data_IF_261958304620
#
_entry.id   IF_261958304620
#
_cell.length_a   1.000
_cell.length_b   1.000
_cell.length_c   1.000
_cell.angle_alpha   90.00
_cell.angle_beta   90.00
_cell.angle_gamma   90.00
#
_symmetry.space_group_name_H-M   'P 1'
#
loop_
_entity.id
_entity.type
_entity.pdbx_description
1 polymer ?
#
# COMPACT_ATOMS: atom_id res chain seq x y z
N UNK A 1 -33.66 3.72 -28.29
CA UNK A 1 -33.38 4.34 -27.33
C UNK A 1 -31.85 4.79 -27.09
N UNK A 2 -31.63 5.84 -27.67
CA UNK A 2 -30.08 6.87 -28.38
C UNK A 2 -29.98 7.63 -26.92
N UNK A 3 -30.76 7.57 -25.49
CA UNK A 3 -30.33 9.17 -24.95
C UNK A 3 -30.09 8.72 -23.27
N UNK A 4 -29.15 8.15 -23.58
CA UNK A 4 -28.94 8.90 -21.62
C UNK A 4 -27.69 8.49 -20.91
N UNK A 5 -26.49 8.89 -22.11
CA UNK A 5 -25.18 9.20 -21.37
C UNK A 5 -25.16 10.54 -20.93
N UNK A 6 -25.97 11.05 -20.34
CA UNK A 6 -25.52 12.51 -19.86
C UNK A 6 -24.02 12.26 -19.03
N UNK A 7 -22.98 13.96 -19.81
CA UNK A 7 -22.15 14.33 -18.81
C UNK A 7 -22.29 14.32 -18.00
N UNK A 8 -21.51 12.90 -17.05
CA UNK A 8 -21.01 12.75 -15.70
C UNK A 8 -19.52 13.12 -16.13
N UNK A 9 -19.33 14.80 -16.23
CA UNK A 9 -18.52 14.98 -16.00
C UNK A 9 -17.24 14.39 -14.80
N UNK A 10 -16.65 13.69 -15.56
CA UNK A 10 -15.52 12.77 -14.65
C UNK A 10 -14.79 13.92 -13.53
N UNK A 11 -15.47 13.74 -12.44
CA UNK A 11 -14.86 14.28 -11.27
C UNK A 11 -12.95 13.76 -11.11
N UNK A 12 -12.30 14.73 -10.86
CA UNK A 12 -11.14 13.89 -10.73
C UNK A 12 -10.32 14.92 -9.52
N UNK A 13 -9.04 14.36 -9.09
CA UNK A 13 -8.51 14.94 -7.75
C UNK A 13 -8.24 16.41 -8.06
N UNK A 14 -8.19 16.94 -8.86
CA UNK A 14 -7.68 18.73 -9.08
C UNK A 14 -9.44 19.39 -8.75
N UNK A 15 -10.23 19.00 -8.89
CA UNK A 15 -11.71 19.27 -8.75
C UNK A 15 -12.44 19.39 -7.04
N UNK A 16 -11.61 18.28 -6.68
CA UNK A 16 -11.87 18.17 -5.13
C UNK A 16 -10.93 18.33 -4.35
N UNK A 17 -9.79 18.67 -4.57
CA UNK A 17 -8.78 19.32 -3.83
C UNK A 17 -8.71 20.75 -3.48
N UNK A 18 -9.26 21.42 -4.06
CA UNK A 18 -9.41 23.53 -3.57
C UNK A 18 -10.96 23.10 -2.23
N UNK A 19 -11.73 22.42 -2.60
CA UNK A 19 -12.65 22.59 -1.87
C UNK A 19 -12.71 21.80 -0.57
N UNK A 20 -11.95 20.32 -0.47
CA UNK A 20 -10.90 19.84 0.69
C UNK A 20 -10.26 20.83 1.38
N UNK A 21 -9.36 21.47 0.80
CA UNK A 21 -8.49 22.54 1.43
C UNK A 21 -9.18 23.64 2.14
N UNK A 22 -10.21 24.55 1.10
CA UNK A 22 -11.06 25.48 2.22
C UNK A 22 -12.34 24.94 3.37
N UNK A 23 -12.32 23.85 3.44
CA UNK A 23 -13.01 23.18 4.58
C UNK A 23 -11.95 23.13 5.73
N UNK A 24 -10.65 22.42 5.37
CA UNK A 24 -9.70 21.86 6.28
C UNK A 24 -8.94 23.19 7.12
N UNK A 25 -8.62 24.97 6.31
CA UNK A 25 -8.38 25.82 6.60
C UNK A 25 -9.39 26.56 7.38
N UNK A 26 -10.90 26.54 6.97
CA UNK A 26 -11.69 27.07 7.81
C UNK A 26 -12.03 26.28 9.30
N UNK A 27 -11.49 25.26 9.52
CA UNK A 27 -11.65 24.26 10.46
C UNK A 27 -13.01 23.44 10.60
N UNK A 28 -13.55 23.53 9.33
CA UNK A 28 -14.96 22.59 9.31
C UNK A 28 -14.86 21.24 9.00
N UNK A 29 -14.50 20.54 9.83
CA UNK A 29 -14.33 18.99 10.16
C UNK A 29 -15.13 18.47 9.07
N UNK A 30 -16.57 18.91 9.59
CA UNK A 30 -17.37 17.72 8.78
C UNK A 30 -17.85 18.16 7.67
N UNK A 31 -17.80 18.92 7.26
CA UNK A 31 -17.43 19.47 5.58
C UNK A 31 -16.20 18.53 4.84
N UNK A 32 -14.77 18.80 5.41
CA UNK A 32 -13.69 18.09 5.27
C UNK A 32 -14.32 16.46 4.87
N UNK A 33 -14.28 15.99 5.90
CA UNK A 33 -14.73 14.23 5.85
C UNK A 33 -15.65 13.72 5.20
N UNK A 34 -16.76 14.68 4.90
CA UNK A 34 -17.77 14.22 3.82
C UNK A 34 -16.54 14.24 2.29
N UNK A 35 -16.15 15.72 2.06
CA UNK A 35 -15.56 15.42 0.80
C UNK A 35 -14.03 14.63 0.77
N UNK A 36 -13.76 14.06 1.78
CA UNK A 36 -12.46 13.12 1.57
C UNK A 36 -13.38 12.25 1.31
N UNK A 37 -14.58 11.52 2.24
CA UNK A 37 -15.07 10.33 1.72
C UNK A 37 -15.85 10.59 0.40
N UNK A 38 -16.10 11.26 -0.34
CA UNK A 38 -16.77 11.85 -1.58
C UNK A 38 -15.34 11.26 -2.89
N UNK A 39 -14.19 11.76 -2.15
CA UNK A 39 -13.04 11.60 -3.07
C UNK A 39 -12.44 9.94 -3.01
N UNK A 40 -12.74 9.56 -2.06
CA UNK A 40 -12.39 7.99 -1.54
C UNK A 40 -13.23 7.41 -2.30
N UNK A 41 -14.83 7.26 -2.40
CA UNK A 41 -15.34 6.74 -3.48
C UNK A 41 -15.54 6.93 -5.05
N UNK A 42 -14.66 7.93 -5.27
CA UNK A 42 -15.18 8.13 -6.82
C UNK A 42 -13.94 7.30 -7.58
N UNK A 43 -14.59 6.44 -8.26
CA UNK A 43 -12.92 5.61 -8.88
C UNK A 43 -12.30 6.30 -9.41
N UNK A 44 -12.09 7.69 -9.83
CA UNK A 44 -11.21 8.03 -10.64
C UNK A 44 -10.03 8.70 -9.88
N UNK A 45 -10.75 8.94 -8.67
CA UNK A 45 -9.54 10.09 -7.25
C UNK A 45 -8.84 9.30 -6.94
N UNK A 46 -7.76 9.02 -7.37
CA UNK A 46 -6.62 8.73 -6.67
C UNK A 46 -6.07 9.16 -5.32
N UNK A 47 -6.39 9.05 -4.79
CA UNK A 47 -5.60 9.66 -3.07
C UNK A 47 -3.93 9.46 -2.85
N UNK A 48 -3.58 10.54 -2.44
CA UNK A 48 -2.29 10.93 -2.26
C UNK A 48 -1.99 11.09 -0.75
N UNK A 49 -0.61 10.75 -0.15
CA UNK A 49 -0.46 11.02 1.60
C UNK A 49 -0.92 12.20 1.81
N UNK A 50 -0.49 13.33 0.90
CA UNK A 50 -1.32 14.84 1.31
C UNK A 50 -2.49 14.71 1.33
N UNK A 51 -3.17 14.11 0.94
CA UNK A 51 -5.08 14.39 0.71
C UNK A 51 -4.95 13.72 2.51
N UNK A 52 -4.68 12.28 2.64
CA UNK A 52 -4.61 11.79 4.29
C UNK A 52 -4.34 12.54 5.03
N UNK A 53 -2.67 13.54 4.77
CA UNK A 53 -2.41 14.01 5.77
C UNK A 53 -3.36 15.57 6.20
N UNK A 54 -3.89 15.67 5.16
CA UNK A 54 -4.22 17.35 5.63
C UNK A 54 -5.60 17.03 6.06
N UNK A 55 -6.34 15.78 5.79
CA UNK A 55 -7.60 15.59 6.73
C UNK A 55 -7.23 15.07 8.40
N UNK A 56 -6.31 14.42 8.25
CA UNK A 56 -5.86 14.04 9.68
C UNK A 56 -5.24 14.93 10.44
N UNK A 57 -4.12 15.31 9.74
CA UNK A 57 -4.01 16.75 10.47
C UNK A 57 -5.30 18.10 11.42
N UNK A 58 -6.39 18.05 10.48
CA UNK A 58 -7.13 19.43 10.15
C UNK A 58 -8.30 18.47 11.75
N UNK A 59 -7.74 17.62 11.82
CA UNK A 59 -8.96 16.60 12.72
C UNK A 59 -8.28 16.49 14.23
N UNK A 60 -7.33 16.37 14.05
CA UNK A 60 -5.85 16.74 14.65
C UNK A 60 -5.78 18.11 15.56
N UNK A 61 -5.89 18.90 15.34
CA UNK A 61 -5.65 19.94 15.46
C UNK A 61 -6.15 20.55 15.95
N UNK A 62 -8.30 20.41 15.11
CA UNK A 62 -9.08 20.95 15.83
C UNK A 62 -9.67 19.68 17.42
N UNK A 63 -8.67 19.29 17.71
CA UNK A 63 -9.09 18.20 18.81
C UNK A 63 -9.99 17.05 18.74
N UNK A 64 -10.49 16.28 17.83
CA UNK A 64 -11.42 15.42 17.56
C UNK A 64 -10.89 13.91 17.58
N UNK A 65 -9.68 13.87 18.13
CA UNK A 65 -9.02 12.68 18.51
C UNK A 65 -8.83 12.33 20.25
N UNK A 66 -9.32 13.19 20.55
CA UNK A 66 -9.27 13.20 22.25
C UNK A 66 -10.05 12.01 22.68
N UNK A 67 -9.94 11.98 23.75
CA UNK A 67 -11.33 10.74 24.16
C UNK A 67 -12.07 11.32 24.46
N UNK A 68 -12.43 12.71 24.64
CA UNK A 68 -13.54 13.58 25.15
C UNK A 68 -13.79 14.50 24.44
N UNK A 69 -13.33 14.67 23.01
CA UNK A 69 -13.88 15.19 22.55
C UNK A 69 -15.09 15.05 21.67
N UNK A 70 -16.11 16.21 20.99
CA UNK A 70 -17.00 15.81 20.86
C UNK A 70 -17.67 15.40 19.65
N UNK A 71 -18.73 14.11 19.03
CA UNK A 71 -18.45 13.59 17.73
C UNK A 71 -18.68 14.94 16.73
N UNK A 72 -17.97 14.05 15.64
CA UNK A 72 -18.09 15.14 14.05
C UNK A 72 -19.33 14.41 13.46
N UNK A 73 -20.07 15.64 13.45
CA UNK A 73 -21.39 15.33 12.86
C UNK A 73 -21.32 15.21 11.38
N UNK A 74 -22.19 13.92 11.27
CA UNK A 74 -22.19 12.70 10.10
C UNK A 74 -21.47 12.27 9.44
N UNK A 75 -20.20 11.53 10.87
CA UNK A 75 -19.45 10.75 10.64
C UNK A 75 -20.08 9.32 10.27
N UNK A 76 -21.11 9.09 10.93
CA UNK A 76 -21.76 7.27 11.18
C UNK A 76 -22.46 7.26 9.96
N UNK A 77 -22.56 8.89 9.30
CA UNK A 77 -23.77 8.11 7.76
C UNK A 77 -22.53 8.26 7.01
N UNK A 78 -21.58 8.52 7.30
CA UNK A 78 -20.19 8.32 6.46
C UNK A 78 -19.84 6.54 6.52
N UNK A 79 -19.91 6.16 7.20
CA UNK A 79 -19.78 4.46 7.72
C UNK A 79 -18.23 4.51 8.25
N UNK A 80 -17.96 5.66 9.21
CA UNK A 80 -17.24 4.99 10.17
C UNK A 80 -17.86 4.37 11.24
N UNK A 81 -17.70 3.90 12.40
CA UNK A 81 -18.04 3.59 13.83
C UNK A 81 -17.56 4.36 14.72
N UNK A 82 -16.77 5.17 14.80
CA UNK A 82 -16.40 6.24 15.89
C UNK A 82 -16.48 7.42 14.93
N UNK A 83 -17.19 8.41 15.75
CA UNK A 83 -17.23 9.57 15.38
C UNK A 83 -15.97 10.95 16.05
N UNK A 84 -15.78 10.12 16.93
CA UNK A 84 -14.50 11.42 17.72
C UNK A 84 -13.34 9.90 18.30
N UNK A 85 -12.56 10.83 18.80
CA UNK A 85 -11.29 10.32 19.63
C UNK A 85 -10.52 8.86 18.85
N UNK A 86 -9.31 7.96 19.53
CA UNK A 86 -8.76 7.22 19.31
C UNK A 86 -8.96 6.66 18.35
N UNK A 87 -10.54 5.55 18.16
CA UNK A 87 -11.04 4.93 17.36
C UNK A 87 -11.00 5.40 15.59
N UNK A 88 -11.65 6.81 16.00
CA UNK A 88 -11.53 7.58 14.37
C UNK A 88 -10.56 8.03 14.27
N UNK A 89 -9.47 8.21 14.53
CA UNK A 89 -8.04 8.01 14.32
C UNK A 89 -7.64 6.41 13.74
N UNK A 90 -7.62 5.61 14.23
CA UNK A 90 -7.41 3.97 14.07
C UNK A 90 -8.21 3.86 12.65
N UNK A 91 -9.26 4.41 12.41
CA UNK A 91 -10.35 4.01 11.26
C UNK A 91 -9.48 4.87 9.99
N UNK A 92 -9.45 5.69 10.34
CA UNK A 92 -9.03 7.02 9.20
C UNK A 92 -7.20 6.25 8.53
N UNK A 93 -6.55 6.00 9.64
CA UNK A 93 -5.14 5.74 9.31
C UNK A 93 -5.33 4.47 8.92
N UNK A 94 -6.25 3.21 9.10
CA UNK A 94 -6.53 2.14 8.58
C UNK A 94 -6.85 2.21 6.94
N UNK A 95 -7.52 3.45 6.57
CA UNK A 95 -8.02 3.77 5.52
C UNK A 95 -6.73 4.33 5.08
N UNK A 96 -5.95 4.84 4.84
CA UNK A 96 -4.40 5.14 4.76
C UNK A 96 -3.83 4.22 4.17
N UNK A 97 -3.98 3.01 5.35
CA UNK A 97 -2.73 1.99 5.27
C UNK A 97 -3.73 0.59 3.76
N UNK A 98 -4.41 0.93 3.54
CA UNK A 98 -4.98 0.19 2.95
C UNK A 98 -4.39 0.35 1.40
N UNK A 99 -4.14 1.84 1.16
CA UNK A 99 -3.40 2.43 -0.03
C UNK A 99 -2.37 2.02 -0.22
N UNK A 100 -1.40 1.55 0.85
CA UNK A 100 -0.09 1.26 0.72
C UNK A 100 0.68 2.60 0.39
N UNK A 101 0.41 3.64 1.06
CA UNK A 101 1.28 4.88 1.35
C UNK A 101 2.11 5.37 2.34
N UNK A 102 3.09 5.50 1.76
CA UNK A 102 4.34 6.23 2.50
C UNK A 102 4.71 8.20 2.60
N UNK A 103 4.57 8.36 3.73
CA UNK A 103 4.24 9.64 4.03
C UNK A 103 6.12 10.29 4.28
N UNK A 104 6.32 11.62 3.19
CA UNK A 104 7.22 12.34 3.45
C UNK A 104 7.70 12.96 4.68
N UNK A 105 9.23 12.90 5.30
CA UNK A 105 9.06 13.42 6.18
C UNK A 105 8.26 15.25 6.51
N UNK A 106 8.28 15.76 5.56
CA UNK A 106 7.37 16.84 5.53
C UNK A 106 6.06 16.93 5.97
N UNK A 107 5.34 16.05 5.71
CA UNK A 107 4.24 15.57 5.86
C UNK A 107 3.93 14.74 7.12
N UNK A 108 5.45 13.95 7.83
CA UNK A 108 5.16 13.61 8.70
C UNK A 108 5.07 14.70 9.96
N UNK A 109 6.02 15.53 9.91
CA UNK A 109 6.45 16.92 10.76
C UNK A 109 4.70 17.64 10.45
N UNK A 110 4.34 17.59 9.92
CA UNK A 110 2.84 18.55 9.86
C UNK A 110 1.94 17.66 10.81
N UNK A 111 1.44 16.60 10.68
CA UNK A 111 1.03 15.38 11.62
C UNK A 111 1.53 15.80 13.19
N UNK A 112 2.61 15.60 12.94
CA UNK A 112 3.18 16.20 14.73
C UNK A 112 3.05 16.97 15.21
N UNK A 113 2.83 18.26 14.30
CA UNK A 113 2.80 19.78 15.18
C UNK A 113 1.62 19.33 15.11
N UNK A 114 0.47 19.03 14.08
CA UNK A 114 -1.21 19.51 14.06
C UNK A 114 -1.78 18.15 15.88
N UNK A 115 -0.74 17.00 16.02
CA UNK A 115 -1.21 16.67 17.14
C UNK A 115 -1.00 17.40 18.41
N UNK A 116 0.71 18.06 18.35
CA UNK A 116 1.09 18.95 19.37
C UNK A 116 0.26 20.11 19.51
N UNK A 117 -0.59 20.66 18.94
CA UNK A 117 -1.83 21.99 18.42
C UNK A 117 -2.72 21.17 19.18
N UNK A 118 -3.12 19.84 18.35
CA UNK A 118 -4.35 19.31 18.75
C UNK A 118 -4.27 18.86 20.27
N UNK A 119 -3.76 18.39 21.09
CA UNK A 119 -3.56 17.76 22.71
C UNK A 119 -3.09 18.91 23.31
N UNK A 120 -2.19 19.94 23.15
CA UNK A 120 -2.02 21.45 23.83
C UNK A 120 -2.41 21.42 25.52
N UNK A 121 -1.50 21.47 26.03
CA UNK A 121 -2.44 21.72 27.41
C UNK A 121 -2.87 20.30 28.25
N UNK A 122 -2.89 19.53 27.73
CA UNK A 122 -2.73 17.76 28.37
C UNK A 122 -1.72 17.58 28.63
N UNK A 123 -2.05 16.63 29.59
CA UNK A 123 -0.75 16.22 30.64
C UNK A 123 -0.44 14.81 30.17
N UNK A 124 -0.93 14.28 29.13
CA UNK A 124 -0.47 13.30 28.04
C UNK A 124 0.21 13.47 26.83
N UNK A 125 0.19 15.23 26.74
CA UNK A 125 1.00 15.52 25.38
C UNK A 125 1.84 16.80 25.76
N UNK A 126 2.67 16.57 27.24
CA UNK A 126 3.72 16.77 27.60
C UNK A 126 4.62 17.02 27.20
N UNK A 127 5.07 15.84 26.47
CA UNK A 127 6.47 15.84 25.32
C UNK A 127 6.16 16.31 24.04
N UNK A 128 5.31 16.99 23.79
CA UNK A 128 4.75 16.96 22.38
C UNK A 128 4.84 18.28 22.01
N UNK A 129 5.60 19.11 21.45
CA UNK A 129 6.09 20.21 20.96
C UNK A 129 6.24 20.79 19.85
N UNK A 130 5.58 21.66 19.55
CA UNK A 130 5.29 22.23 17.73
C UNK A 130 6.61 22.17 17.52
N UNK A 131 7.37 21.67 16.48
CA UNK A 131 8.74 22.07 15.94
C UNK A 131 8.53 22.78 14.81
N UNK A 132 9.60 23.61 14.18
CA UNK A 132 9.68 24.59 13.75
C UNK A 132 9.14 23.61 12.03
N UNK A 133 8.99 24.44 10.79
CA UNK A 133 9.06 24.19 9.79
C UNK A 133 9.79 23.28 9.06
N UNK A 134 11.11 23.73 9.19
CA UNK A 134 12.24 23.56 8.81
C UNK A 134 13.33 22.33 9.84
N UNK A 135 12.58 22.35 10.93
CA UNK A 135 13.40 21.67 11.99
C UNK A 135 13.42 19.77 11.51
N UNK A 136 14.83 19.18 11.80
CA UNK A 136 15.10 17.89 11.25
C UNK A 136 14.16 16.99 12.20
N UNK A 137 13.36 15.87 11.80
CA UNK A 137 12.61 14.70 12.85
C UNK A 137 13.78 14.05 13.26
N UNK A 138 14.50 14.21 14.29
CA UNK A 138 15.53 12.78 14.98
C UNK A 138 14.93 11.47 15.59
N UNK A 139 15.55 10.72 14.91
CA UNK A 139 15.45 9.45 15.95
C UNK A 139 15.28 9.72 17.48
N UNK A 140 14.40 9.35 17.79
CA UNK A 140 13.93 9.32 19.25
C UNK A 140 13.81 7.77 20.28
N UNK A 141 14.43 7.03 20.77
CA UNK A 141 14.28 5.82 21.08
C UNK A 141 14.50 5.67 22.64
N UNK A 142 13.75 6.78 23.26
CA UNK A 142 13.59 6.73 24.77
C UNK A 142 11.69 6.17 24.63
N UNK A 143 11.48 5.23 25.86
CA UNK A 143 10.82 4.61 25.97
C UNK A 143 10.01 5.55 26.59
N UNK A 144 8.48 5.70 25.77
CA UNK A 144 7.57 6.56 26.69
C UNK A 144 7.18 6.24 27.93
N UNK A 145 6.15 7.22 28.60
CA UNK A 145 5.58 6.83 30.12
C UNK A 145 4.29 6.34 29.46
N UNK A 146 3.41 5.68 30.60
CA UNK A 146 2.24 5.27 30.65
C UNK A 146 1.54 6.36 30.34
N UNK A 147 0.61 6.36 29.16
CA UNK A 147 -0.74 6.92 28.77
C UNK A 147 0.34 8.05 28.31
N UNK A 148 1.34 8.43 27.33
CA UNK A 148 2.01 9.50 27.44
C UNK A 148 1.34 9.47 25.28
N UNK A 149 1.10 10.48 24.75
CA UNK A 149 0.81 10.78 23.70
C UNK A 149 1.88 11.03 22.79
N UNK A 150 2.47 9.76 22.10
CA UNK A 150 3.74 9.85 20.98
C UNK A 150 3.40 9.89 19.67
N UNK A 151 4.02 11.13 19.24
CA UNK A 151 4.28 11.12 17.86
C UNK A 151 6.08 11.40 17.98
N UNK A 152 6.81 10.17 17.16
CA UNK A 152 8.06 10.00 16.92
C UNK A 152 8.51 9.61 16.16
N UNK A 153 9.77 10.31 15.08
CA UNK A 153 10.57 9.00 14.37
C UNK A 153 11.23 8.06 15.26
N UNK A 154 11.02 6.87 14.64
CA UNK A 154 12.08 5.96 15.67
C UNK A 154 12.88 5.03 14.25
N UNK A 155 14.08 4.05 14.53
CA UNK A 155 14.33 3.19 14.40
C UNK A 155 13.89 1.93 14.42
N UNK A 156 13.23 1.38 14.26
CA UNK A 156 12.80 0.12 14.31
C UNK A 156 13.40 -1.14 13.86
N UNK A 157 14.04 -1.89 14.63
CA UNK A 157 14.72 -2.99 14.49
C UNK A 157 14.76 -4.24 13.30
N UNK A 158 15.16 -4.68 12.59
CA UNK A 158 14.61 -5.44 11.69
C UNK A 158 14.27 -7.23 12.39
N UNK A 159 15.19 -7.38 13.43
CA UNK A 159 14.67 -8.50 13.87
C UNK A 159 13.76 -8.72 14.67
N UNK A 160 13.31 -7.66 15.75
CA UNK A 160 12.28 -7.62 16.62
C UNK A 160 11.30 -7.08 16.15
N UNK A 161 10.98 -5.95 15.31
CA UNK A 161 10.26 -5.33 14.65
C UNK A 161 9.22 -4.60 15.88
N UNK A 162 9.48 -4.33 16.98
CA UNK A 162 9.70 -3.69 18.15
C UNK A 162 9.68 -2.24 17.72
N UNK A 163 8.90 -1.55 18.02
CA UNK A 163 8.85 0.27 18.29
C UNK A 163 9.80 0.48 19.80
N UNK A 164 10.71 1.23 19.19
CA UNK A 164 11.92 1.25 20.69
C UNK A 164 11.05 1.97 21.73
N UNK A 165 10.56 3.03 21.54
CA UNK A 165 9.40 4.09 21.73
C UNK A 165 8.50 3.29 22.66
N UNK A 166 7.24 2.55 22.08
CA UNK A 166 6.04 2.47 22.36
C UNK A 166 5.70 0.48 23.05
N UNK A 167 7.08 0.21 22.67
CA UNK A 167 6.98 -1.53 22.85
C UNK A 167 6.08 -2.20 21.56
N UNK A 168 5.16 -1.64 20.67
CA UNK A 168 4.43 -2.05 20.23
C UNK A 168 5.04 -2.83 18.61
N UNK A 169 4.86 -3.77 18.15
CA UNK A 169 4.98 -4.82 17.52
C UNK A 169 4.76 -4.69 16.34
N UNK A 170 5.36 -4.23 15.06
CA UNK A 170 4.84 -4.20 14.12
C UNK A 170 4.28 -5.04 13.51
N UNK A 171 2.94 -5.18 12.45
CA UNK A 171 2.77 -6.48 12.09
C UNK A 171 3.93 -6.79 10.89
N UNK A 172 3.50 -7.76 10.41
CA UNK A 172 4.68 -8.34 9.35
C UNK A 172 3.29 -8.27 8.32
N UNK A 173 3.69 -8.21 7.38
CA UNK A 173 3.02 -8.29 6.25
C UNK A 173 3.12 -9.40 5.64
N UNK A 174 2.13 -10.23 6.17
CA UNK A 174 2.12 -12.13 6.23
C UNK A 174 0.58 -11.77 5.96
N UNK A 175 0.04 -12.37 4.60
CA UNK A 175 -1.46 -12.47 4.00
C UNK A 175 -1.73 -13.95 5.18
N UNK A 176 -2.69 -13.41 6.00
CA UNK A 176 -3.67 -14.98 6.54
C UNK A 176 -4.02 -15.91 5.87
N UNK A 177 -4.03 -17.03 6.33
CA UNK A 177 -4.42 -18.10 5.20
C UNK A 177 -5.48 -17.81 4.44
N UNK A 178 -6.61 -17.32 4.96
CA UNK A 178 -7.88 -16.81 4.07
C UNK A 178 -7.66 -15.81 3.14
N UNK A 179 -6.80 -14.99 3.61
CA UNK A 179 -6.00 -13.86 2.74
C UNK A 179 -5.48 -14.75 1.20
N UNK A 180 -4.43 -15.33 1.80
CA UNK A 180 -3.80 -15.64 0.54
C UNK A 180 -4.33 -16.67 -0.30
N UNK A 181 -5.69 -17.49 -0.06
CA UNK A 181 -7.06 -18.40 -0.77
C UNK A 181 -7.61 -16.74 -1.60
N UNK A 182 -8.23 -16.03 -0.68
CA UNK A 182 -8.34 -15.26 -1.81
C UNK A 182 -7.85 -14.62 -3.00
N UNK A 183 -6.63 -14.03 -2.49
CA UNK A 183 -5.54 -13.62 -3.44
C UNK A 183 -5.26 -14.34 -4.43
N UNK A 184 -4.99 -15.60 -4.23
CA UNK A 184 -5.05 -16.76 -5.40
C UNK A 184 -6.03 -17.02 -6.19
N UNK A 185 -7.25 -17.47 -5.62
CA UNK A 185 -8.39 -17.08 -6.57
C UNK A 185 -8.53 -16.16 -7.18
N UNK A 186 -8.48 -14.92 -6.85
CA UNK A 186 -8.59 -13.77 -7.56
C UNK A 186 -7.54 -12.82 -8.78
N UNK A 187 -6.17 -13.33 -8.06
CA UNK A 187 -4.79 -13.84 -9.25
C UNK A 187 -5.39 -14.22 -10.51
N UNK A 188 -6.15 -15.84 -10.21
CA UNK A 188 -6.28 -16.41 -11.67
C UNK A 188 -7.08 -15.96 -11.90
N UNK A 189 -8.98 -15.25 -11.44
CA UNK A 189 -9.21 -14.31 -12.54
C UNK A 189 -8.76 -13.23 -13.11
N UNK A 190 -7.81 -12.62 -12.50
CA UNK A 190 -7.98 -11.22 -12.73
C UNK A 190 -6.72 -12.12 -14.04
N UNK A 191 -6.19 -12.61 -14.08
CA UNK A 191 -5.29 -13.62 -15.08
C UNK A 191 -5.64 -13.91 -16.34
N UNK A 192 -6.72 -14.32 -16.16
CA UNK A 192 -7.96 -14.88 -17.06
C UNK A 192 -8.56 -13.06 -17.68
N UNK A 193 -8.79 -12.68 -17.15
CA UNK A 193 -9.79 -11.10 -16.87
C UNK A 193 -8.37 -10.31 -18.39
N UNK A 194 -7.23 -10.07 -17.68
CA UNK A 194 -6.22 -9.45 -18.58
C UNK A 194 -5.56 -10.03 -19.56
N UNK A 195 -5.76 -11.64 -19.50
CA UNK A 195 -5.59 -12.01 -21.22
C UNK A 195 -6.52 -11.87 -21.94
N UNK A 196 -7.83 -11.59 -21.38
CA UNK A 196 -8.95 -11.16 -22.87
C UNK A 196 -9.14 -9.86 -23.43
N UNK A 197 -8.21 -8.73 -22.11
CA UNK A 197 -8.33 -7.17 -22.65
C UNK A 197 -6.89 -7.14 -23.43
N UNK A 198 -5.89 -8.24 -23.34
CA UNK A 198 -4.82 -7.86 -24.16
C UNK A 198 -5.38 -8.37 -25.82
N UNK A 199 -6.90 -9.26 -25.89
CA UNK A 199 -7.47 -9.60 -27.47
C UNK A 199 -7.95 -8.33 -28.12
N UNK A 200 -8.28 -6.89 -27.50
CA UNK A 200 -8.48 -5.65 -28.78
C UNK A 200 -7.10 -5.93 -29.53
N UNK A 201 -6.01 -5.66 -28.68
CA UNK A 201 -4.70 -5.15 -29.52
C UNK A 201 -4.37 -6.25 -30.39
N UNK A 202 -4.39 -7.29 -30.30
CA UNK A 202 -3.12 -8.42 -30.66
C UNK A 202 -4.23 -9.70 -31.10
N UNK A 203 -3.99 -10.38 -32.61
CA UNK A 203 -5.05 -11.51 -33.73
C UNK A 203 -4.79 -13.19 -32.34
N UNK A 204 -6.30 -13.53 -32.97
CA UNK A 204 -6.91 -15.28 -32.74
C UNK A 204 -6.83 -15.26 -31.42
N UNK A 205 -8.55 -15.95 -31.25
CA UNK A 205 -8.79 -16.91 -30.51
C UNK A 205 -8.18 -17.70 -30.11
N UNK A 206 -7.55 -18.67 -30.61
CA UNK A 206 -7.16 -20.23 -30.54
C UNK A 206 -5.90 -20.16 -29.63
N UNK A 207 -5.11 -19.25 -29.10
CA UNK A 207 -4.21 -19.40 -28.00
C UNK A 207 -4.79 -19.26 -26.53
N UNK A 208 -5.83 -18.42 -25.97
CA UNK A 208 -6.39 -18.04 -25.27
C UNK A 208 -6.82 -19.22 -24.70
N UNK A 209 -7.60 -20.94 -24.82
CA UNK A 209 -7.92 -21.79 -24.36
C UNK A 209 -6.79 -22.64 -23.97
N UNK A 210 -5.31 -22.44 -24.88
CA UNK A 210 -4.41 -22.89 -24.78
C UNK A 210 -3.35 -22.19 -23.41
N UNK A 211 -3.52 -21.09 -23.25
CA UNK A 211 -3.03 -20.47 -22.33
C UNK A 211 -3.65 -20.56 -20.92
N UNK A 212 -4.89 -20.85 -20.42
CA UNK A 212 -5.63 -20.93 -19.61
C UNK A 212 -5.23 -22.38 -19.11
N UNK A 213 -5.67 -23.48 -20.09
CA UNK A 213 -4.98 -24.92 -20.11
C UNK A 213 -3.67 -25.04 -19.49
N UNK A 214 -2.41 -24.02 -20.04
CA UNK A 214 -1.34 -24.32 -19.66
C UNK A 214 -0.76 -24.43 -18.13
N UNK A 215 -1.92 -22.48 -18.07
CA UNK A 215 -1.42 -22.09 -16.41
C UNK A 215 -2.60 -23.01 -15.50
N UNK A 216 -3.22 -23.91 -15.92
CA UNK A 216 -4.20 -24.85 -14.81
C UNK A 216 -3.46 -25.72 -14.71
N UNK A 217 -2.68 -26.80 -15.97
CA UNK A 217 -1.67 -28.06 -16.07
C UNK A 217 -0.43 -27.24 -15.08
N UNK A 218 0.14 -26.51 -14.93
CA UNK A 218 0.97 -25.95 -14.61
C UNK A 218 0.89 -25.47 -12.77
N UNK A 219 -0.94 -25.04 -12.61
CA UNK A 219 -0.83 -25.17 -11.15
C UNK A 219 -1.16 -26.76 -10.43
N UNK A 220 -1.87 -27.42 -11.48
CA UNK A 220 -1.91 -28.86 -11.25
C UNK A 220 -0.56 -30.00 -11.23
N UNK A 221 0.47 -29.47 -11.58
CA UNK A 221 1.54 -29.41 -11.25
C UNK A 221 2.38 -29.49 -9.78
N UNK A 222 1.91 -27.94 -9.54
CA UNK A 222 2.92 -27.49 -8.47
C UNK A 222 2.34 -27.61 -7.13
N UNK A 223 0.65 -27.85 -7.54
CA UNK A 223 0.24 -29.13 -6.36
C UNK A 223 0.54 -30.80 -6.14
N UNK A 224 0.53 -31.39 -7.02
CA UNK A 224 0.75 -32.42 -6.63
C UNK A 224 2.40 -33.07 -7.12
N UNK A 225 3.09 -32.78 -7.35
CA UNK A 225 4.71 -32.46 -7.64
C UNK A 225 4.87 -33.33 -6.39
N UNK A 226 6.05 -34.68 -6.05
CA UNK A 226 6.78 -34.79 -5.51
C UNK A 226 7.90 -34.03 -4.92
N UNK A 227 8.12 -33.90 -3.58
CA UNK A 227 9.24 -32.84 -2.88
C UNK A 227 9.35 -32.14 -1.91
N UNK A 228 10.26 -31.41 -1.71
CA UNK A 228 9.86 -30.53 -0.45
C UNK A 228 9.28 -29.47 -1.18
N UNK A 229 8.30 -28.17 -0.72
CA UNK A 229 7.73 -27.16 -1.49
C UNK A 229 8.81 -26.34 -1.84
N UNK A 230 8.97 -25.35 -2.75
CA UNK A 230 9.95 -24.35 -3.27
C UNK A 230 9.32 -22.98 -2.19
N UNK A 231 10.42 -22.84 -1.52
CA UNK A 231 10.26 -21.26 -0.84
C UNK A 231 10.57 -20.37 -1.56
N UNK A 232 11.33 -20.42 -2.90
CA UNK A 232 11.74 -19.17 -3.90
C UNK A 232 11.03 -19.44 -5.24
N UNK A 233 10.34 -18.69 -5.28
CA UNK A 233 10.36 -18.39 -7.20
C UNK A 233 11.06 -17.55 -7.70
N UNK A 234 11.41 -18.02 -8.92
CA UNK A 234 12.79 -16.86 -9.88
C UNK A 234 12.44 -16.88 -11.21
N UNK A 235 11.70 -15.69 -11.41
CA UNK A 235 11.53 -14.73 -12.78
C UNK A 235 13.02 -14.90 -13.54
N UNK A 236 12.68 -16.14 -14.18
CA UNK A 236 14.17 -16.34 -15.01
C UNK A 236 14.62 -15.28 -15.90
N UNK A 237 13.97 -15.00 -16.76
CA UNK A 237 14.18 -13.86 -17.79
C UNK A 237 14.52 -12.25 -16.90
N UNK A 238 13.50 -11.94 -16.03
CA UNK A 238 13.77 -10.68 -15.65
C UNK A 238 15.41 -10.85 -14.44
N UNK A 239 15.55 -11.87 -14.24
CA UNK A 239 17.17 -11.90 -13.44
C UNK A 239 18.12 -12.30 -15.09
N UNK A 240 18.06 -13.04 -16.10
CA UNK A 240 18.89 -13.18 -16.54
C UNK A 240 19.19 -11.96 -17.88
N UNK A 241 17.64 -10.98 -17.87
CA UNK A 241 18.23 -9.56 -18.58
C UNK A 241 18.80 -8.44 -17.38
N UNK A 242 18.75 -8.63 -15.78
CA UNK A 242 19.41 -7.65 -15.33
C UNK A 242 20.37 -6.63 -16.07
N UNK A 243 20.47 -5.73 -15.94
CA UNK A 243 21.30 -4.75 -16.87
C UNK A 243 21.92 -5.06 -18.12
N UNK A 244 20.50 -5.98 -18.70
CA UNK A 244 21.32 -6.26 -20.18
C UNK A 244 20.23 -5.15 -21.29
N UNK A 245 19.82 -3.37 -20.84
CA UNK A 245 19.56 -3.31 -21.93
C UNK A 245 20.23 -1.82 -23.00
N UNK A 246 21.27 -3.07 -23.19
CA UNK A 246 21.94 -2.32 -24.54
C UNK A 246 21.61 -2.81 -26.01
N UNK A 247 22.43 -2.63 -26.79
CA UNK A 247 22.62 -2.85 -28.02
C UNK A 247 22.54 -4.63 -28.62
N UNK A 248 23.78 -4.83 -27.62
CA UNK A 248 24.29 -6.22 -27.43
C UNK A 248 24.01 -7.33 -26.36
N UNK A 249 23.18 -6.71 -25.08
CA UNK A 249 22.24 -7.58 -24.59
C UNK A 249 21.71 -8.84 -24.67
N UNK A 250 22.03 -10.01 -23.95
CA UNK A 250 21.52 -10.92 -23.79
C UNK A 250 21.28 -11.84 -22.64
N UNK A 251 20.54 -12.92 -22.89
CA UNK A 251 19.99 -13.71 -22.00
C UNK A 251 21.16 -14.45 -21.33
N UNK A 252 21.38 -14.11 -19.88
CA UNK A 252 23.06 -14.40 -19.03
C UNK A 252 22.59 -15.77 -18.04
N UNK A 253 22.84 -16.38 -18.92
CA UNK A 253 22.77 -17.89 -17.73
C UNK A 253 23.70 -17.62 -16.51
N UNK A 254 24.73 -17.37 -16.18
CA UNK A 254 25.47 -17.00 -15.25
C UNK A 254 25.04 -16.43 -14.22
N UNK A 255 23.44 -15.26 -14.71
CA UNK A 255 23.23 -14.34 -13.66
C UNK A 255 22.07 -15.33 -12.96
N UNK A 256 21.44 -16.17 -14.19
CA UNK A 256 20.43 -16.64 -13.27
C UNK A 256 21.08 -18.03 -12.30
N UNK A 257 22.00 -18.71 -12.63
CA UNK A 257 22.80 -19.45 -11.74
C UNK A 257 23.37 -18.99 -10.35
N UNK A 258 23.79 -17.74 -10.65
CA UNK A 258 24.54 -17.09 -9.09
C UNK A 258 22.98 -16.70 -8.34
N UNK A 259 22.25 -16.06 -8.93
CA UNK A 259 20.80 -16.12 -7.70
C UNK A 259 20.48 -17.19 -7.61
N UNK A 260 20.07 -18.80 -8.40
CA UNK A 260 19.95 -20.33 -7.90
C UNK A 260 20.82 -20.43 -6.37
N UNK A 261 22.30 -20.49 -6.51
CA UNK A 261 23.18 -20.99 -6.21
C UNK A 261 23.10 -19.98 -4.27
N UNK A 262 23.17 -18.68 -4.86
CA UNK A 262 22.80 -17.79 -3.87
C UNK A 262 21.60 -18.15 -3.01
N UNK A 263 20.60 -18.53 -3.61
CA UNK A 263 18.96 -19.04 -2.36
C UNK A 263 19.03 -20.42 -2.04
N UNK A 264 19.86 -22.04 -3.34
CA UNK A 264 20.49 -23.16 -2.45
C UNK A 264 21.47 -23.14 -0.88
N UNK A 265 22.38 -22.10 -1.39
CA UNK A 265 23.32 -21.62 -0.07
C UNK A 265 22.75 -21.23 1.14
N UNK A 266 21.24 -20.28 1.55
CA UNK A 266 20.42 -19.91 2.16
C UNK A 266 19.42 -21.37 2.53
N UNK A 267 20.12 -22.23 1.67
CA UNK A 267 18.83 -23.89 2.41
C UNK A 267 17.73 -23.48 1.73
N UNK A 268 17.08 -22.27 0.78
CA UNK A 268 15.99 -22.02 -0.05
C UNK A 268 15.78 -23.64 -0.86
N UNK A 269 14.63 -23.83 -1.50
CA UNK A 269 14.50 -24.43 -2.55
C UNK A 269 13.72 -23.84 -3.72
N UNK A 270 14.67 -23.07 -4.45
CA UNK A 270 14.44 -22.07 -5.73
C UNK A 270 13.38 -22.96 -7.20
N UNK A 271 12.08 -22.72 -7.77
CA UNK A 271 11.74 -22.70 -8.91
C UNK A 271 12.13 -21.82 -9.41
N UNK A 272 12.57 -22.33 -10.88
CA UNK A 272 12.62 -21.11 -11.76
C UNK A 272 11.97 -21.18 -13.05
N UNK A 273 11.17 -20.27 -13.07
CA UNK A 273 10.25 -19.45 -14.41
C UNK A 273 11.18 -19.26 -15.35
N UNK A 274 10.85 -20.14 -16.86
CA UNK A 274 11.66 -19.65 -18.25
C UNK A 274 10.64 -19.90 -19.05
N UNK A 275 10.27 -19.49 -20.32
CA UNK A 275 9.80 -19.53 -21.41
C UNK A 275 10.47 -20.04 -22.32
N UNK A 276 9.45 -20.96 -22.88
CA UNK A 276 10.70 -23.03 -23.24
C UNK A 276 11.50 -21.88 -24.50
N UNK A 277 11.04 -21.21 -25.27
CA UNK A 277 12.52 -20.95 -26.02
C UNK A 277 13.76 -20.81 -25.62
N UNK A 278 13.69 -20.55 -23.56
CA UNK A 278 15.01 -20.06 -23.45
C UNK A 278 15.53 -21.84 -22.73
N UNK A 279 14.70 -22.69 -22.77
CA UNK A 279 15.20 -24.42 -22.36
C UNK A 279 16.02 -25.37 -23.68
N UNK A 280 15.80 -24.83 -24.86
CA UNK A 280 16.63 -24.89 -25.75
C UNK A 280 17.85 -24.92 -25.90
N UNK A 281 18.93 -25.87 -26.24
CA UNK A 281 19.98 -25.94 -26.18
C UNK A 281 20.74 -24.75 -27.51
N UNK A 282 20.12 -24.57 -28.37
CA UNK A 282 19.84 -23.00 -29.31
C UNK A 282 18.40 -22.05 -29.28
N UNK A 283 18.50 -21.09 -29.29
CA UNK A 283 17.55 -19.86 -29.70
C UNK A 283 18.23 -19.21 -30.38
N UNK A 284 17.46 -18.22 -31.48
CA UNK A 284 17.91 -16.96 -32.24
C UNK A 284 17.52 -16.30 -31.32
N UNK A 285 18.88 -15.62 -31.66
CA UNK A 285 18.99 -13.69 -30.57
C UNK A 285 18.32 -12.90 -31.51
N UNK A 286 17.21 -12.24 -30.96
CA UNK A 286 16.49 -11.23 -31.79
C UNK A 286 17.40 -10.44 -31.62
#
# INVERSE_FOLDING_TARGET
SIYEDSDKEVLRLRTFMPILKYYCENGDVSSALKVFKMMRNTPTVFLEPENYVLLIATIAENGFFRENSEPISGANDLGYKASAGPDLFDELVEEMAEDALEISSALARRLYNSFAVGFKGLDMAKHLKQMHSLAGMFPTNEVAEDGELVASRVVVDAQSAMCPRTKAKLRLISLGEDQRKKFYDTLLELSMSRMQQFQENFRKPSDHAVAAEQLARFANWLNKRPGAPFTAIVDGPNVAYYMQNFDQGKFNYHQLQFVVDALVSMKENPLVILPFKYTKPKFPVS
#
